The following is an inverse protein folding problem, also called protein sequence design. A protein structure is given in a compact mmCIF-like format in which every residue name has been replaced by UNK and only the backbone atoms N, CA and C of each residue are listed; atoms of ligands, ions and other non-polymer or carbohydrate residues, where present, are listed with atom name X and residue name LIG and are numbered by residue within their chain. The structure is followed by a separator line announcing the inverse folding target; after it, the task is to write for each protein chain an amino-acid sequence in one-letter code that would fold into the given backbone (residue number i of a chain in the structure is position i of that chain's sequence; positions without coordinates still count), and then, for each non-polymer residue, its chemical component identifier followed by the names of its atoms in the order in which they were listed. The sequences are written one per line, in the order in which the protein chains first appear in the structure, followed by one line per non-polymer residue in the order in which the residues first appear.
data_IF_509856539447
#
_entry.id   IF_509856539447
#
_cell.length_a   1.000
_cell.length_b   1.000
_cell.length_c   1.000
_cell.angle_alpha   90.00
_cell.angle_beta   90.00
_cell.angle_gamma   90.00
#
_symmetry.space_group_name_H-M   'P 1'
#
loop_
_entity.id
_entity.type
_entity.pdbx_description
1 polymer ?
#
# COMPACT_ATOMS: atom_id res chain seq x y z
N UNK A 1 1.72 4.11 0.12
CA UNK A 1 2.73 2.97 1.49
C UNK A 1 2.58 4.38 2.60
N UNK A 2 3.56 4.90 2.79
CA UNK A 2 3.26 5.80 3.73
C UNK A 2 2.53 5.77 5.16
N UNK A 3 1.38 6.38 4.27
CA UNK A 3 -0.10 6.51 5.29
C UNK A 3 -0.55 5.61 5.61
N UNK A 4 -0.71 4.39 4.69
CA UNK A 4 -1.31 3.31 4.77
C UNK A 4 -0.47 2.65 5.77
N UNK A 5 1.38 2.42 6.09
CA UNK A 5 1.82 1.94 6.91
C UNK A 5 1.65 2.49 8.23
N UNK A 6 1.56 3.95 8.71
CA UNK A 6 0.88 4.61 9.87
C UNK A 6 -0.88 4.11 10.20
N UNK A 7 -1.63 3.77 9.48
CA UNK A 7 -2.67 3.29 9.31
C UNK A 7 -2.51 1.68 10.26
N UNK A 8 -1.98 1.61 9.35
CA UNK A 8 -1.38 -0.17 9.93
C UNK A 8 -0.79 -0.03 11.38
N UNK A 9 0.30 0.90 11.95
CA UNK A 9 0.40 0.78 12.99
C UNK A 9 -0.48 1.62 14.29
N UNK A 10 -1.66 2.05 13.59
CA UNK A 10 -2.62 2.57 14.72
C UNK A 10 -3.86 1.40 14.81
N UNK A 11 -3.80 0.72 13.61
CA UNK A 11 -4.55 -0.78 13.95
C UNK A 11 -4.55 -1.94 14.78
N UNK A 12 -2.91 -1.60 15.20
CA UNK A 12 -1.94 -2.89 15.76
C UNK A 12 -1.81 -2.31 17.23
N UNK A 13 -1.69 -1.30 17.19
CA UNK A 13 -0.92 -0.87 18.97
C UNK A 13 -2.34 0.69 19.45
N UNK A 14 -2.92 1.15 18.76
CA UNK A 14 -3.88 2.05 18.89
C UNK A 14 -3.16 3.63 18.62
N UNK A 15 -3.52 4.53 18.55
CA UNK A 15 -3.18 6.17 18.14
C UNK A 15 -1.93 6.48 19.20
N UNK A 16 -1.76 6.16 20.48
CA UNK A 16 -0.57 6.82 21.47
C UNK A 16 0.31 5.81 21.23
N UNK A 17 -0.16 4.17 21.12
CA UNK A 17 0.88 3.61 21.16
C UNK A 17 1.59 3.59 19.67
N UNK A 18 1.06 4.08 18.27
CA UNK A 18 1.80 4.07 17.04
C UNK A 18 2.48 5.09 17.14
N UNK A 19 2.22 6.44 17.94
CA UNK A 19 3.22 7.55 18.16
C UNK A 19 4.40 7.19 18.63
N UNK A 20 4.03 6.55 20.07
CA UNK A 20 5.46 5.50 20.57
C UNK A 20 6.49 5.46 19.76
N UNK A 21 5.86 4.13 18.82
CA UNK A 21 6.39 3.11 17.98
C UNK A 21 7.04 3.57 17.25
N UNK A 22 6.81 4.81 16.56
CA UNK A 22 6.98 5.85 14.99
C UNK A 22 8.28 6.95 15.97
N UNK A 23 8.23 7.10 17.37
CA UNK A 23 9.54 7.88 17.69
C UNK A 23 10.53 6.72 17.25
N UNK A 24 10.68 5.85 17.61
CA UNK A 24 11.21 4.87 18.05
C UNK A 24 11.82 4.18 16.96
N UNK A 25 11.00 3.99 15.65
CA UNK A 25 11.48 3.45 14.66
C UNK A 25 12.26 4.48 13.87
N UNK A 26 11.95 6.09 14.31
CA UNK A 26 12.94 6.73 13.20
C UNK A 26 13.95 6.78 13.32
N UNK A 27 14.58 6.31 14.95
CA UNK A 27 15.93 6.38 14.82
C UNK A 27 16.73 5.59 13.62
N UNK A 28 15.74 4.52 13.64
CA UNK A 28 16.20 3.54 12.34
C UNK A 28 15.86 3.87 10.96
N UNK A 29 15.34 4.83 10.69
CA UNK A 29 14.75 5.38 9.30
C UNK A 29 15.86 6.56 8.75
N UNK A 30 16.06 5.96 7.46
CA UNK A 30 17.14 6.35 6.55
C UNK A 30 16.76 7.85 6.60
N UNK A 31 15.78 7.81 5.83
CA UNK A 31 14.93 9.02 4.72
C UNK A 31 13.09 8.67 5.09
N UNK A 32 12.85 9.70 4.43
CA UNK A 32 11.18 9.93 4.29
C UNK A 32 10.73 10.65 3.31
N UNK A 33 10.73 9.30 1.90
CA UNK A 33 10.96 9.83 0.35
C UNK A 33 9.37 10.59 0.18
N UNK A 34 9.43 11.27 -0.98
CA UNK A 34 8.36 11.83 -1.60
C UNK A 34 7.07 10.83 -1.73
N UNK A 35 7.46 9.66 -2.59
CA UNK A 35 6.95 8.71 -2.55
C UNK A 35 7.20 7.42 -3.24
N UNK A 36 6.50 6.47 -3.65
CA UNK A 36 7.03 4.89 -3.28
C UNK A 36 8.06 4.60 -4.34
N UNK A 37 7.75 5.15 -5.59
CA UNK A 37 9.04 5.03 -6.66
C UNK A 37 10.49 5.37 -6.53
N UNK A 38 10.51 6.75 -5.40
CA UNK A 38 11.90 7.22 -4.92
C UNK A 38 12.50 6.15 -3.86
N UNK A 39 11.39 5.24 -3.09
CA UNK A 39 12.28 4.57 -2.09
C UNK A 39 12.74 3.13 -2.84
N UNK A 40 11.50 2.30 -3.76
CA UNK A 40 11.65 1.49 -4.69
C UNK A 40 13.11 1.57 -5.52
N UNK A 41 13.31 2.83 -6.15
CA UNK A 41 14.98 3.34 -6.38
C UNK A 41 16.25 2.97 -5.67
N UNK A 42 16.17 3.42 -4.32
CA UNK A 42 16.66 3.34 -2.57
C UNK A 42 17.13 1.88 -2.86
N UNK A 43 16.58 0.66 -2.71
CA UNK A 43 16.18 -0.95 -2.48
C UNK A 43 16.48 -1.08 -3.92
N UNK A 44 16.69 -0.55 -5.16
CA UNK A 44 16.89 -1.34 -6.49
C UNK A 44 18.38 -0.82 -6.67
N UNK A 45 19.22 0.54 -5.70
CA UNK A 45 21.00 0.80 -5.98
C UNK A 45 21.01 -0.11 -4.57
N UNK A 46 20.94 -0.37 -3.24
CA UNK A 46 21.57 -1.25 -2.66
C UNK A 46 21.64 0.35 -1.67
N UNK A 47 20.86 1.65 -1.79
CA UNK A 47 20.76 2.69 -0.78
C UNK A 47 19.96 2.30 0.61
N UNK A 48 19.01 1.49 0.49
CA UNK A 48 18.52 0.92 1.53
C UNK A 48 17.94 -0.60 1.65
N UNK A 49 18.26 -1.12 2.87
CA UNK A 49 18.09 -2.77 2.96
C UNK A 49 16.95 -3.08 2.42
N UNK A 50 15.52 -2.31 3.45
CA UNK A 50 14.25 -2.40 3.37
C UNK A 50 13.26 -1.10 3.31
N UNK A 51 11.88 -1.14 2.37
CA UNK A 51 11.25 -0.09 2.08
C UNK A 51 9.66 -0.95 2.76
N UNK A 52 9.09 0.28 2.80
CA UNK A 52 7.40 0.24 3.17
C UNK A 52 6.90 0.13 1.47
N UNK A 53 6.71 -1.22 1.40
CA UNK A 53 6.03 -1.12 0.06
C UNK A 53 4.65 -2.45 0.25
N UNK A 54 4.20 -3.30 -1.03
CA UNK A 54 3.24 -4.28 -0.92
C UNK A 54 4.04 -5.44 -0.80
N UNK A 55 2.70 -6.70 -0.33
CA UNK A 55 3.16 -8.30 -0.39
C UNK A 55 3.43 -8.41 -1.90
N UNK A 56 2.41 -7.85 -2.82
CA UNK A 56 2.61 -8.64 -4.42
C UNK A 56 3.87 -8.47 -5.02
N UNK A 57 4.83 -7.63 -4.03
CA UNK A 57 6.74 -7.23 -4.90
C UNK A 57 6.99 -8.93 -4.89
N UNK A 58 7.03 -9.69 -3.78
CA UNK A 58 7.17 -11.23 -4.50
C UNK A 58 6.92 -11.30 -5.71
N UNK A 59 5.37 -11.04 -6.54
CA UNK A 59 5.94 -11.56 -7.73
C UNK A 59 5.99 -10.90 -8.95
N UNK A 60 6.30 -9.90 -8.60
CA UNK A 60 6.96 -8.29 -9.36
C UNK A 60 8.07 -8.83 -9.58
N UNK A 61 9.35 -9.68 -7.98
CA UNK A 61 10.65 -10.10 -7.98
C UNK A 61 10.73 -11.03 -9.24
N UNK A 62 9.99 -12.61 -8.92
CA UNK A 62 9.98 -13.50 -9.47
C UNK A 62 9.91 -12.97 -11.06
N UNK A 63 8.73 -12.01 -11.20
CA UNK A 63 8.54 -12.16 -12.87
C UNK A 63 9.50 -11.60 -13.48
N UNK A 64 10.15 -10.44 -12.90
CA UNK A 64 11.49 -9.18 -13.35
C UNK A 64 12.72 -10.19 -13.56
N UNK A 65 12.87 -10.70 -12.94
CA UNK A 65 14.41 -11.45 -12.20
C UNK A 65 14.20 -12.98 -12.07
N UNK A 66 13.16 -13.73 -12.39
CA UNK A 66 13.45 -14.97 -12.32
C UNK A 66 13.88 -15.81 -11.04
N UNK A 67 13.87 -14.63 -9.54
CA UNK A 67 14.09 -15.49 -8.39
C UNK A 67 13.46 -14.34 -7.51
N UNK A 68 13.37 -14.53 -6.50
CA UNK A 68 12.88 -13.75 -5.02
C UNK A 68 14.12 -12.48 -4.34
N UNK A 69 14.28 -11.74 -5.67
CA UNK A 69 14.84 -10.67 -4.92
C UNK A 69 14.64 -9.60 -3.81
N UNK A 70 13.10 -9.34 -4.02
CA UNK A 70 12.82 -8.66 -2.89
C UNK A 70 11.60 -9.67 -2.35
N UNK A 71 11.67 -9.94 -1.08
CA UNK A 71 10.90 -10.75 0.00
C UNK A 71 9.81 -10.18 0.30
N UNK A 72 8.68 -9.77 0.50
CA UNK A 72 7.88 -9.21 1.41
C UNK A 72 7.82 -9.55 2.36
N UNK A 73 7.83 -9.13 3.54
CA UNK A 73 7.26 -9.33 5.07
C UNK A 73 6.14 -9.20 5.82
N UNK A 74 5.18 -10.30 6.35
CA UNK A 74 3.98 -9.77 6.97
C UNK A 74 3.95 -10.09 8.22
N UNK A 75 3.86 -9.02 9.18
CA UNK A 75 3.68 -8.83 10.51
C UNK A 75 2.72 -10.11 11.01
N UNK A 76 2.97 -10.38 12.23
CA UNK A 76 2.28 -11.29 12.87
C UNK A 76 1.30 -10.75 13.56
N UNK A 77 1.11 -8.91 13.60
CA UNK A 77 -0.11 -8.21 14.19
C UNK A 77 -1.40 -8.39 12.68
N UNK A 78 -0.92 -9.06 11.67
CA UNK A 78 -1.03 -9.00 10.53
C UNK A 78 -1.04 -8.06 9.05
N UNK A 79 -1.66 -7.98 7.90
CA UNK A 79 -1.58 -7.08 6.62
C UNK A 79 -2.83 -6.23 6.81
N UNK A 80 -2.23 -4.56 6.20
CA UNK A 80 -3.38 -3.89 5.92
C UNK A 80 -3.22 -3.83 4.47
N UNK A 81 -4.85 -3.83 4.01
CA UNK A 81 -5.37 -3.81 2.62
C UNK A 81 -5.52 -2.09 1.98
N UNK A 82 -4.49 -1.80 1.24
CA UNK A 82 -4.64 -0.63 0.57
C UNK A 82 -5.66 -1.02 -0.54
N UNK A 83 -7.21 -0.13 -0.70
CA UNK A 83 -8.28 -0.19 -1.78
C UNK A 83 -7.60 1.24 -2.50
N UNK A 84 -7.17 0.73 -3.82
CA UNK A 84 -6.73 2.09 -4.71
C UNK A 84 -8.41 2.51 -5.12
N UNK A 85 -9.38 3.80 -5.43
CA UNK A 85 -10.29 4.05 -5.88
C UNK A 85 -10.22 4.85 -7.03
N UNK A 86 -11.35 4.90 -7.84
CA UNK A 86 -11.72 6.23 -8.81
C UNK A 86 -13.19 6.46 -8.48
N UNK A 87 -13.09 7.81 -9.03
CA UNK A 87 -14.35 8.85 -8.79
C UNK A 87 -14.82 9.60 -9.96
N UNK A 88 -15.96 10.37 -10.29
CA UNK A 88 -16.09 10.89 -10.74
C UNK A 88 -16.75 12.24 -10.64
N UNK A 89 -15.83 13.31 -10.80
CA UNK A 89 -15.07 14.63 -10.11
C UNK A 89 -16.36 15.16 -10.52
N UNK A 90 -16.82 16.04 -9.45
CA UNK A 90 -18.30 16.77 -9.30
C UNK A 90 -18.13 17.60 -10.32
N UNK A 91 -19.20 18.11 -11.50
CA UNK A 91 -18.89 18.85 -12.24
C UNK A 91 -18.47 18.55 -13.96
N UNK A 92 -18.28 17.10 -13.68
CA UNK A 92 -17.52 16.36 -15.09
C UNK A 92 -18.13 17.22 -16.31
N UNK A 93 -17.73 16.99 -17.37
CA UNK A 93 -18.35 17.95 -18.77
C UNK A 93 -19.01 16.73 -19.46
N UNK A 94 -18.31 15.59 -19.49
CA UNK A 94 -18.85 14.05 -19.86
C UNK A 94 -18.68 13.20 -19.33
N UNK A 95 -20.06 13.40 -18.65
CA UNK A 95 -20.68 12.08 -17.25
C UNK A 95 -20.40 11.11 -17.90
N UNK A 96 -21.60 10.87 -18.68
CA UNK A 96 -21.69 9.22 -19.48
C UNK A 96 -20.28 8.88 -20.03
N UNK A 97 -19.33 9.26 -20.56
CA UNK A 97 -18.22 8.59 -20.72
C UNK A 97 -17.24 8.38 -19.58
N UNK A 98 -17.27 9.58 -18.44
CA UNK A 98 -16.69 9.06 -17.17
C UNK A 98 -17.70 7.73 -16.33
N UNK A 99 -18.72 7.45 -16.46
CA UNK A 99 -19.44 6.59 -15.77
C UNK A 99 -19.09 5.10 -16.25
N UNK A 100 -19.12 5.23 -17.78
CA UNK A 100 -18.32 4.57 -18.92
C UNK A 100 -17.16 3.41 -18.64
N UNK A 101 -16.38 4.93 -18.56
CA UNK A 101 -14.61 4.70 -17.83
C UNK A 101 -14.67 3.69 -16.55
N UNK A 102 -15.45 3.98 -15.55
CA UNK A 102 -15.71 3.25 -13.90
C UNK A 102 -16.21 1.92 -14.76
N UNK A 103 -17.49 1.56 -15.17
CA UNK A 103 -17.94 0.68 -15.71
C UNK A 103 -16.88 -0.21 -16.35
N UNK A 104 -16.09 0.16 -17.24
CA UNK A 104 -14.83 -1.21 -17.87
C UNK A 104 -13.84 -0.86 -17.41
N UNK A 105 -13.47 -0.64 -16.06
CA UNK A 105 -12.54 -0.53 -15.08
C UNK A 105 -12.67 -1.80 -14.45
N UNK A 106 -13.95 -1.80 -13.71
CA UNK A 106 -15.03 -3.12 -13.57
C UNK A 106 -14.76 -4.42 -14.14
N UNK A 107 -14.72 -4.47 -15.23
CA UNK A 107 -14.52 -5.66 -16.18
C UNK A 107 -13.68 -6.69 -16.15
N UNK A 108 -13.56 -7.74 -16.62
CA UNK A 108 -12.46 -8.94 -16.63
C UNK A 108 -11.09 -8.58 -17.61
N UNK A 109 -11.79 -7.73 -18.73
CA UNK A 109 -10.75 -7.53 -19.43
C UNK A 109 -9.47 -6.46 -19.11
N UNK A 110 -10.42 -5.22 -18.03
CA UNK A 110 -9.32 -4.47 -17.33
C UNK A 110 -8.75 -5.25 -16.27
N UNK A 111 -9.21 -5.87 -16.02
CA UNK A 111 -9.45 -6.77 -13.91
C UNK A 111 -7.73 -7.71 -14.02
N UNK A 112 -7.67 -8.41 -15.43
CA UNK A 112 -7.50 -9.16 -15.52
C UNK A 112 -5.70 -8.98 -15.98
N UNK A 113 -5.51 -7.51 -16.43
CA UNK A 113 -4.01 -6.72 -16.96
C UNK A 113 -3.50 -6.36 -15.63
N UNK A 114 -4.38 -5.82 -13.94
CA UNK A 114 -3.57 -5.07 -13.13
C UNK A 114 -2.90 -6.29 -12.39
N UNK A 115 -2.38 -7.20 -12.34
CA UNK A 115 -1.76 -8.14 -11.92
C UNK A 115 -0.11 -7.73 -11.90
N UNK A 116 0.02 -7.32 -13.45
CA UNK A 116 1.10 -7.54 -14.26
C UNK A 116 1.59 -6.46 -14.83
N UNK A 117 0.56 -5.19 -14.77
CA UNK A 117 0.47 -4.08 -14.79
C UNK A 117 1.00 -3.09 -14.07
N UNK A 118 0.14 -3.12 -12.61
CA UNK A 118 -0.36 -2.55 -11.49
C UNK A 118 0.69 -2.95 -10.29
N UNK A 119 1.06 -4.48 -9.98
CA UNK A 119 1.52 -5.19 -9.35
C UNK A 119 0.37 -5.27 -8.13
N UNK A 120 -1.04 -5.60 -8.25
CA UNK A 120 -1.83 -5.50 -7.67
C UNK A 120 -2.50 -6.48 -7.86
N UNK A 121 -3.52 -7.09 -6.51
CA UNK A 121 -4.76 -7.47 -6.72
C UNK A 121 -5.68 -7.39 -6.92
N UNK A 122 -6.41 -8.37 -8.03
CA UNK A 122 -7.72 -7.55 -9.20
C UNK A 122 -8.75 -7.52 -8.13
N UNK A 123 -10.01 -6.23 -8.01
CA UNK A 123 -11.41 -6.37 -7.27
C UNK A 123 -12.31 -7.49 -7.83
N UNK A 124 -12.27 -8.38 -9.01
CA UNK A 124 -13.22 -9.04 -9.12
C UNK A 124 -12.54 -10.68 -9.45
N UNK A 125 -13.09 -11.77 -9.29
CA UNK A 125 -12.30 -13.07 -9.72
C UNK A 125 -11.90 -13.03 -11.02
N UNK A 126 -10.72 -12.93 -11.48
CA UNK A 126 -10.20 -13.06 -13.00
C UNK A 126 -8.96 -14.53 -12.44
N UNK A 127 -8.47 -15.08 -13.05
CA UNK A 127 -7.25 -16.02 -13.45
C UNK A 127 -6.00 -15.17 -12.84
N UNK A 128 -5.47 -15.73 -12.17
CA UNK A 128 -3.90 -14.79 -11.36
C UNK A 128 -2.92 -15.42 -12.59
N UNK A 129 -1.52 -14.54 -12.66
CA UNK A 129 -0.57 -15.17 -13.30
C UNK A 129 0.35 -16.05 -12.21
N UNK A 130 1.07 -16.96 -12.45
CA UNK A 130 1.36 -17.59 -11.74
C UNK A 130 2.32 -17.34 -10.86
N UNK A 131 3.35 -16.24 -11.31
CA UNK A 131 4.36 -15.47 -10.03
C UNK A 131 3.38 -14.72 -9.14
N UNK A 132 2.03 -14.61 -8.95
CA UNK A 132 1.52 -14.67 -7.62
C UNK A 132 0.98 -15.55 -6.96
N UNK A 133 1.52 -16.54 -7.05
CA UNK A 133 1.98 -18.05 -6.21
C UNK A 133 3.03 -17.76 -4.98
N UNK A 134 3.68 -16.07 -5.49
CA UNK A 134 5.09 -15.56 -4.45
C UNK A 134 4.25 -14.71 -3.44
N UNK A 135 3.48 -14.11 -3.71
CA UNK A 135 2.35 -13.21 -2.93
C UNK A 135 2.33 -14.05 -1.28
N UNK A 136 2.79 -13.63 -0.16
CA UNK A 136 3.20 -14.13 0.75
C UNK A 136 1.70 -14.53 1.66
N UNK A 137 0.96 -15.52 2.15
CA UNK A 137 -0.20 -15.41 3.17
C UNK A 137 -0.63 -14.48 4.45
N UNK A 138 -1.56 -13.92 4.94
CA UNK A 138 -1.81 -13.24 6.12
C UNK A 138 -2.73 -14.03 6.72
N UNK A 139 -3.09 -14.13 8.24
CA UNK A 139 -3.71 -14.39 8.79
C UNK A 139 -4.78 -13.41 9.20
N UNK A 140 -4.41 -12.24 9.19
CA UNK A 140 -5.36 -11.36 10.02
C UNK A 140 -5.39 -10.01 8.62
N UNK A 141 -6.36 -9.13 8.79
CA UNK A 141 -6.40 -7.83 7.89
C UNK A 141 -6.43 -6.66 8.92
N UNK A 142 -6.12 -6.33 9.43
CA UNK A 142 -6.10 -5.37 10.09
C UNK A 142 -7.10 -3.97 9.57
N UNK A 143 -7.63 -3.28 10.33
CA UNK A 143 -8.32 -2.30 9.98
C UNK A 143 -8.45 -1.15 11.35
N UNK A 144 -8.83 0.28 10.76
CA UNK A 144 -8.81 1.28 11.90
C UNK A 144 -10.23 1.89 11.69
N UNK A 145 -10.84 2.18 12.34
CA UNK A 145 -11.79 2.63 12.64
C UNK A 145 -11.96 3.92 11.63
N UNK A 146 -13.66 3.55 10.24
CA UNK A 146 -13.57 4.46 9.56
C UNK A 146 -13.77 6.07 10.27
N UNK A 147 -14.14 6.20 11.20
CA UNK A 147 -14.53 7.87 12.10
C UNK A 147 -13.31 8.05 12.45
N UNK A 148 -12.05 7.49 12.28
CA UNK A 148 -10.86 8.06 12.47
C UNK A 148 -10.04 9.08 11.00
N UNK A 149 -11.12 9.08 10.00
CA UNK A 149 -11.02 9.88 8.49
C UNK A 149 -11.51 11.29 9.22
N UNK A 150 -12.42 11.36 10.21
CA UNK A 150 -12.76 12.96 10.52
C UNK A 150 -11.89 13.56 11.57
N UNK A 151 -10.57 12.93 12.31
CA UNK A 151 -9.80 13.59 12.48
C UNK A 151 -8.16 13.14 11.91
N UNK A 152 -8.25 12.78 11.18
CA UNK A 152 -6.93 12.66 10.34
C UNK A 152 -5.42 13.30 9.86
N UNK A 153 -6.21 15.17 9.76
CA UNK A 153 -5.33 15.75 9.82
C UNK A 153 -4.69 16.18 11.37
N UNK A 154 -6.11 15.88 12.24
CA UNK A 154 -5.31 16.20 14.03
C UNK A 154 -4.03 14.42 14.11
N UNK A 155 -4.35 14.08 13.85
CA UNK A 155 -3.73 12.48 14.46
C UNK A 155 -2.18 12.32 13.25
N UNK A 156 -2.29 13.45 11.73
CA UNK A 156 -1.12 12.98 11.11
C UNK A 156 -0.27 14.58 11.56
N UNK A 157 -0.69 15.56 12.19
CA UNK A 157 0.01 16.42 13.18
C UNK A 157 0.50 16.34 14.21
N UNK A 158 0.20 15.27 14.74
CA UNK A 158 0.69 15.22 16.39
C UNK A 158 1.92 13.69 15.80
N UNK A 159 1.68 13.29 15.09
CA UNK A 159 2.81 12.12 14.30
C UNK A 159 3.87 13.06 13.51
N UNK A 160 3.62 14.15 13.14
CA UNK A 160 4.78 15.00 12.52
C UNK A 160 5.41 15.73 13.79
N UNK A 161 4.53 15.93 14.21
CA UNK A 161 5.74 16.82 15.32
C UNK A 161 6.00 15.78 16.39
N UNK A 162 5.59 14.18 16.58
CA UNK A 162 6.26 14.12 17.36
C UNK A 162 7.59 12.87 16.73
N UNK A 163 7.62 13.25 15.52
CA UNK A 163 8.53 12.00 14.77
C UNK A 163 9.27 12.71 14.24
N UNK A 164 8.92 14.35 13.29
CA UNK A 164 9.58 15.03 12.29
C UNK A 164 10.25 16.22 13.34
N UNK A 165 9.19 16.60 13.77
CA UNK A 165 10.03 17.70 15.02
C UNK A 165 9.59 19.09 14.55
#
# INVERSE_FOLDING_TARGET
TGLTFFMWTIAAMGEDGAIEYWKELKKNVLTFTSGWSAAFKMIESGEADMIISYATDGAYSMYKYGSIKYMPVIFEEGAYVLEEYASIVKGAKNLALARAFLEFILTPDFQKEVPLNQWMMPVINVELPEVFKYVPTFKRILKVNPSLNDRLDEILKKWEKAVIG
#
